data_IF_382996721628
#
_entry.id   IF_382996721628
#
_cell.length_a   1.000
_cell.length_b   1.000
_cell.length_c   1.000
_cell.angle_alpha   90.00
_cell.angle_beta   90.00
_cell.angle_gamma   90.00
#
_symmetry.space_group_name_H-M   'P 1'
#
loop_
_entity.id
_entity.type
_entity.pdbx_description
1 polymer ?
#
# COMPACT_ATOMS: atom_id res chain seq x y z
N UNK A 1 25.97 -15.69 45.71
CA UNK A 1 26.86 -14.15 44.84
C UNK A 1 26.05 -14.09 43.63
N UNK A 2 24.66 -13.11 43.42
CA UNK A 2 24.31 -12.28 43.63
C UNK A 2 25.18 -10.99 42.99
N UNK A 3 24.79 -10.42 41.69
CA UNK A 3 24.88 -8.99 41.13
C UNK A 3 24.16 -9.03 39.87
N UNK A 4 22.67 -9.10 40.25
CA UNK A 4 22.04 -7.56 39.83
C UNK A 4 22.12 -6.53 38.44
N UNK A 5 21.11 -6.65 37.82
CA UNK A 5 21.03 -6.24 36.70
C UNK A 5 20.75 -4.41 36.81
N UNK A 6 21.06 -3.96 35.78
CA UNK A 6 20.43 -2.72 35.61
C UNK A 6 19.92 -2.12 34.03
N UNK A 7 19.00 -1.34 34.20
CA UNK A 7 18.13 -1.32 32.87
C UNK A 7 19.07 -0.12 31.89
N UNK A 8 18.61 -0.02 30.60
CA UNK A 8 18.98 0.99 29.60
C UNK A 8 17.72 2.23 29.39
N UNK A 9 17.94 3.20 29.91
CA UNK A 9 17.28 4.72 30.27
C UNK A 9 16.70 4.56 28.80
N UNK A 10 15.25 5.53 28.28
CA UNK A 10 15.20 5.69 27.78
C UNK A 10 15.57 7.51 27.93
N UNK A 11 15.80 8.19 26.98
CA UNK A 11 15.45 9.53 26.79
C UNK A 11 13.95 10.09 26.48
N UNK A 12 13.42 10.36 27.80
CA UNK A 12 12.20 11.39 27.28
C UNK A 12 12.64 12.43 26.98
N UNK A 13 11.34 13.38 26.56
CA UNK A 13 11.23 14.58 26.64
C UNK A 13 11.30 15.16 24.55
N UNK A 14 10.09 16.05 24.00
CA UNK A 14 9.30 16.63 24.42
C UNK A 14 8.02 16.71 23.89
N UNK A 15 6.96 16.58 24.54
CA UNK A 15 5.52 17.66 24.10
C UNK A 15 5.80 18.64 23.33
N UNK A 16 5.27 19.17 22.48
CA UNK A 16 4.93 20.41 21.81
C UNK A 16 3.82 20.75 22.36
N UNK A 17 3.44 21.72 23.36
CA UNK A 17 1.75 22.28 23.29
C UNK A 17 1.17 22.92 22.40
N UNK A 18 0.60 22.25 21.58
CA UNK A 18 -0.17 22.85 20.28
C UNK A 18 -1.11 23.74 21.43
N UNK A 19 -0.98 25.01 21.23
CA UNK A 19 -1.76 26.57 21.81
C UNK A 19 -3.06 26.73 20.51
N UNK A 20 -4.49 26.55 21.79
CA UNK A 20 -5.20 26.43 21.67
C UNK A 20 -6.12 27.85 21.45
N UNK A 21 -6.30 28.26 19.79
CA UNK A 21 -6.94 29.51 20.20
C UNK A 21 -8.73 29.36 20.44
N UNK A 22 -9.29 29.98 20.59
CA UNK A 22 -10.99 30.14 20.56
C UNK A 22 -11.37 31.70 20.04
N UNK A 23 -12.35 31.46 19.60
CA UNK A 23 -13.11 32.38 19.57
C UNK A 23 -12.96 33.48 18.05
N UNK A 24 -13.75 33.82 17.37
CA UNK A 24 -15.44 34.49 17.28
C UNK A 24 -16.66 33.62 16.72
N UNK A 25 -17.66 33.63 17.53
CA UNK A 25 -18.51 33.55 16.58
C UNK A 25 -19.34 34.87 16.53
N UNK A 26 -19.62 35.48 15.23
CA UNK A 26 -20.36 36.67 14.76
C UNK A 26 -21.78 36.35 14.52
N UNK A 27 -23.04 35.70 14.55
CA UNK A 27 -23.90 35.53 14.21
C UNK A 27 -25.16 37.02 13.71
N UNK A 28 -24.48 37.62 12.53
CA UNK A 28 -25.75 37.94 12.00
C UNK A 28 -26.71 37.78 11.39
N UNK A 29 -27.59 38.43 11.56
CA UNK A 29 -29.25 37.36 11.00
C UNK A 29 -29.59 39.00 9.92
N UNK A 30 -30.55 38.12 9.19
CA UNK A 30 -31.35 39.28 8.45
C UNK A 30 -31.27 40.38 7.50
N UNK A 31 -31.68 40.55 6.21
CA UNK A 31 -32.84 39.78 5.61
C UNK A 31 -32.47 39.68 4.16
N UNK A 32 -33.93 38.95 3.68
CA UNK A 32 -34.49 38.70 2.36
C UNK A 32 -34.72 39.72 1.34
N UNK A 33 -34.54 39.75 0.19
CA UNK A 33 -35.15 39.77 -0.91
C UNK A 33 -34.37 40.05 -2.16
N UNK A 34 -34.01 38.95 -2.70
CA UNK A 34 -33.57 39.00 -4.60
C UNK A 34 -33.86 37.65 -5.01
N UNK A 35 -34.67 37.88 -5.75
CA UNK A 35 -34.95 36.22 -6.65
C UNK A 35 -33.93 36.60 -7.47
N UNK A 36 -33.09 35.93 -7.76
CA UNK A 36 -32.31 34.87 -8.93
C UNK A 36 -32.29 33.78 -8.75
N UNK A 37 -32.77 33.15 -9.92
CA UNK A 37 -32.64 31.78 -10.31
C UNK A 37 -31.08 31.66 -10.76
N UNK A 38 -30.72 31.25 -10.10
CA UNK A 38 -29.25 30.67 -10.15
C UNK A 38 -29.18 28.79 -9.93
N UNK A 39 -29.05 27.74 -10.67
CA UNK A 39 -29.42 26.46 -10.72
C UNK A 39 -27.69 26.11 -10.97
N UNK A 40 -26.62 26.55 -10.10
CA UNK A 40 -25.09 26.45 -10.68
C UNK A 40 -24.32 26.77 -10.14
N UNK A 41 -24.23 25.58 -8.22
CA UNK A 41 -23.25 25.78 -7.87
C UNK A 41 -23.39 24.23 -7.12
N UNK A 42 -23.44 22.41 -7.62
CA UNK A 42 -22.68 21.50 -7.82
C UNK A 42 -21.51 21.68 -8.66
N UNK A 43 -20.22 22.31 -8.81
CA UNK A 43 -19.33 22.32 -9.67
C UNK A 43 -18.60 21.03 -10.06
N UNK A 44 -19.54 19.86 -10.19
CA UNK A 44 -18.62 18.41 -10.91
C UNK A 44 -17.78 19.15 -11.64
N UNK A 45 -16.11 18.03 -11.99
CA UNK A 45 -15.75 18.55 -12.73
C UNK A 45 -16.50 18.21 -14.23
N UNK A 46 -16.14 19.02 -15.64
CA UNK A 46 -16.96 18.81 -16.88
C UNK A 46 -16.49 17.42 -17.20
N UNK A 47 -17.06 16.93 -18.18
CA UNK A 47 -16.59 15.65 -18.63
C UNK A 47 -15.43 15.71 -19.20
N UNK A 48 -15.44 16.62 -20.03
CA UNK A 48 -13.76 17.13 -20.31
C UNK A 48 -12.81 17.20 -19.18
N UNK A 49 -12.86 17.90 -18.21
CA UNK A 49 -11.93 17.50 -17.25
C UNK A 49 -11.60 16.48 -16.59
N UNK A 50 -13.17 15.89 -16.69
CA UNK A 50 -12.65 13.86 -15.86
C UNK A 50 -11.95 13.51 -17.10
N UNK A 51 -11.88 13.32 -18.46
CA UNK A 51 -11.15 12.54 -19.30
C UNK A 51 -10.18 13.08 -19.44
N UNK A 52 -9.66 14.34 -19.04
CA UNK A 52 -8.64 14.53 -19.14
C UNK A 52 -7.54 14.17 -18.00
N UNK A 53 -8.12 14.31 -16.82
CA UNK A 53 -7.38 13.76 -15.76
C UNK A 53 -7.43 12.21 -15.24
N UNK A 54 -7.94 11.75 -16.40
CA UNK A 54 -7.91 10.29 -16.46
C UNK A 54 -6.47 10.07 -17.52
N UNK A 55 -6.77 10.52 -18.53
CA UNK A 55 -5.82 10.59 -19.08
C UNK A 55 -4.28 10.57 -18.81
N UNK A 56 -4.32 11.69 -17.78
CA UNK A 56 -2.94 12.05 -17.24
C UNK A 56 -2.99 10.92 -15.85
N UNK A 57 -3.71 10.62 -15.61
CA UNK A 57 -3.44 9.44 -14.36
C UNK A 57 -3.08 8.24 -15.64
N UNK A 58 -3.49 7.96 -16.00
CA UNK A 58 -3.12 6.80 -17.25
C UNK A 58 -1.54 6.78 -18.12
N UNK A 59 -1.26 7.94 -18.04
CA UNK A 59 -0.01 8.50 -18.41
C UNK A 59 0.82 8.27 -17.43
N UNK A 60 0.35 8.96 -16.04
CA UNK A 60 1.64 8.37 -14.80
C UNK A 60 1.93 7.15 -14.64
N UNK A 61 0.77 6.17 -15.20
CA UNK A 61 0.60 4.72 -14.28
C UNK A 61 1.47 4.13 -15.59
N UNK A 62 1.47 4.49 -17.28
CA UNK A 62 2.26 4.12 -17.65
C UNK A 62 3.96 4.46 -17.55
N UNK A 63 4.50 5.48 -16.98
CA UNK A 63 5.33 5.44 -16.47
C UNK A 63 6.57 4.67 -15.27
N UNK A 64 5.04 4.21 -14.56
CA UNK A 64 5.68 3.49 -13.71
C UNK A 64 6.76 2.01 -14.16
N UNK A 65 6.56 1.57 -15.54
CA UNK A 65 7.46 0.78 -16.13
C UNK A 65 8.82 1.32 -16.18
N UNK A 66 9.49 2.28 -16.03
CA UNK A 66 10.73 2.64 -15.96
C UNK A 66 11.56 2.38 -14.43
N UNK A 67 10.51 2.13 -13.52
CA UNK A 67 10.69 0.79 -12.30
C UNK A 67 11.68 -0.33 -12.57
N UNK A 68 11.79 -1.00 -13.89
CA UNK A 68 12.48 -2.24 -14.34
C UNK A 68 13.77 -1.65 -14.47
N UNK A 69 14.55 -0.37 -14.79
CA UNK A 69 15.93 0.36 -14.86
C UNK A 69 16.15 1.02 -14.27
N UNK A 70 16.47 0.47 -13.03
CA UNK A 70 16.94 1.75 -11.53
C UNK A 70 18.03 2.30 -11.73
N UNK A 71 18.92 1.43 -12.76
CA UNK A 71 20.43 2.06 -12.81
C UNK A 71 20.08 3.52 -14.18
N UNK A 72 19.01 3.42 -14.35
CA UNK A 72 18.72 4.71 -15.11
C UNK A 72 18.16 5.86 -14.76
N UNK A 73 18.98 6.95 -14.07
CA UNK A 73 18.61 8.19 -13.15
C UNK A 73 17.50 8.99 -13.43
N UNK A 74 17.59 9.31 -14.95
CA UNK A 74 16.46 9.63 -15.50
C UNK A 74 15.15 8.72 -15.42
N UNK A 75 15.62 7.92 -15.98
CA UNK A 75 13.97 6.84 -15.82
C UNK A 75 13.48 6.76 -14.51
N UNK A 76 14.23 6.08 -13.37
CA UNK A 76 14.02 6.54 -12.13
C UNK A 76 13.36 7.62 -11.55
N UNK A 77 14.04 8.78 -11.80
CA UNK A 77 13.69 10.09 -11.02
C UNK A 77 12.07 10.21 -12.02
N UNK A 78 11.80 9.85 -12.83
CA UNK A 78 10.44 9.94 -13.83
C UNK A 78 9.62 9.33 -13.32
N UNK A 79 10.16 7.76 -12.88
CA UNK A 79 9.47 7.03 -12.09
C UNK A 79 8.89 7.41 -10.73
N UNK A 80 9.49 7.78 -9.78
CA UNK A 80 9.32 8.40 -8.17
C UNK A 80 8.71 9.47 -8.61
N UNK A 81 8.56 10.46 -9.55
CA UNK A 81 7.48 11.66 -9.64
C UNK A 81 6.34 11.03 -10.09
N UNK A 82 5.92 10.32 -10.92
CA UNK A 82 4.91 9.63 -11.42
C UNK A 82 4.39 9.12 -10.32
N UNK A 83 4.91 8.03 -9.65
CA UNK A 83 4.30 7.67 -8.41
C UNK A 83 3.93 8.53 -7.52
N UNK A 84 5.22 9.81 -7.12
CA UNK A 84 4.35 10.79 -5.73
C UNK A 84 2.78 11.54 -6.62
N UNK A 85 2.94 12.39 -7.99
CA UNK A 85 1.37 12.54 -8.46
C UNK A 85 0.28 11.37 -8.13
N UNK A 86 0.39 10.25 -8.65
CA UNK A 86 -0.38 9.40 -8.27
C UNK A 86 -0.86 8.77 -7.24
N UNK A 87 0.27 9.27 -6.13
CA UNK A 87 -0.32 8.93 -4.28
C UNK A 87 -1.06 10.37 -4.25
N UNK A 88 -0.74 11.40 -4.79
CA UNK A 88 -1.14 12.54 -4.64
C UNK A 88 -2.48 13.04 -4.64
N UNK A 89 -2.88 11.95 -5.76
CA UNK A 89 -4.45 12.15 -6.18
C UNK A 89 -5.02 11.05 -5.31
N UNK A 90 -4.78 10.55 -4.33
CA UNK A 90 -5.29 9.75 -3.52
C UNK A 90 -6.03 8.57 -3.88
N UNK A 91 -7.29 8.27 -3.05
CA UNK A 91 -8.13 6.83 -3.27
C UNK A 91 -8.99 7.19 -4.49
N UNK A 92 -9.25 8.37 -5.16
CA UNK A 92 -9.86 8.94 -6.20
C UNK A 92 -9.33 7.90 -7.71
N UNK A 93 -8.19 7.37 -7.69
CA UNK A 93 -7.52 6.91 -8.72
C UNK A 93 -7.74 5.41 -8.24
N UNK A 94 -7.84 5.01 -7.68
CA UNK A 94 -7.57 3.55 -7.21
C UNK A 94 -8.63 2.29 -8.37
N UNK A 95 -9.58 2.64 -8.93
CA UNK A 95 -10.16 2.20 -9.71
C UNK A 95 -9.29 2.01 -11.09
N UNK A 96 -8.16 2.79 -11.65
CA UNK A 96 -7.78 2.84 -12.99
C UNK A 96 -6.20 2.23 -12.20
N UNK A 97 -5.90 2.38 -10.77
CA UNK A 97 -4.67 1.45 -10.88
C UNK A 97 -4.93 0.42 -10.90
N UNK A 98 -5.93 -0.23 -10.03
CA UNK A 98 -6.25 -1.35 -9.78
C UNK A 98 -6.83 -2.38 -11.21
N UNK A 99 -6.95 -1.30 -12.42
CA UNK A 99 -6.90 -1.65 -14.22
C UNK A 99 -5.96 -2.02 -14.56
N UNK A 100 -5.10 -1.52 -14.67
CA UNK A 100 -3.42 -1.36 -14.90
C UNK A 100 -3.01 -2.49 -13.88
N UNK A 101 -2.82 -2.82 -12.34
CA UNK A 101 -2.30 -4.07 -11.94
C UNK A 101 -2.92 -5.51 -12.19
N UNK A 102 -4.10 -5.64 -12.98
CA UNK A 102 -4.56 -6.45 -13.56
C UNK A 102 -4.32 -6.93 -14.88
N UNK A 103 -4.46 -5.56 -15.72
CA UNK A 103 -4.58 -5.90 -17.30
C UNK A 103 -2.76 -5.32 -17.46
N UNK A 104 -1.98 -5.26 -17.47
CA UNK A 104 -0.79 -4.44 -18.05
C UNK A 104 0.23 -5.55 -18.31
N UNK A 105 0.61 -5.94 -19.33
CA UNK A 105 1.67 -7.07 -19.98
C UNK A 105 2.73 -6.78 -19.03
N UNK A 106 3.05 -5.42 -18.60
CA UNK A 106 4.21 -4.92 -18.31
C UNK A 106 4.57 -4.99 -16.16
N UNK A 107 4.82 -6.17 -16.31
CA UNK A 107 5.23 -6.06 -14.93
C UNK A 107 5.99 -4.89 -13.75
N UNK A 108 6.93 -4.33 -14.30
CA UNK A 108 7.42 -2.72 -13.91
C UNK A 108 6.26 -1.57 -13.80
N UNK A 109 5.07 -1.47 -14.56
CA UNK A 109 3.83 -1.09 -14.24
C UNK A 109 2.94 -1.61 -12.93
N UNK A 110 2.50 -3.08 -13.09
CA UNK A 110 2.24 -3.53 -12.00
C UNK A 110 2.66 -3.59 -10.61
N UNK A 111 4.30 -3.86 -10.93
CA UNK A 111 4.66 -3.07 -9.35
C UNK A 111 4.91 -1.95 -8.53
N UNK A 112 4.95 -0.93 -9.68
CA UNK A 112 4.52 0.67 -9.38
C UNK A 112 3.09 0.56 -8.74
N UNK A 113 2.28 0.02 -9.41
CA UNK A 113 0.79 0.07 -8.82
C UNK A 113 0.31 -0.75 -7.86
N UNK A 114 1.00 -1.61 -7.05
CA UNK A 114 1.22 -2.26 -5.28
C UNK A 114 1.87 -1.37 -4.73
N UNK A 115 3.23 -0.74 -5.28
CA UNK A 115 3.74 0.58 -4.42
C UNK A 115 2.87 1.68 -3.92
N UNK A 116 1.35 2.05 -5.35
CA UNK A 116 0.71 3.09 -5.17
C UNK A 116 -0.30 2.64 -3.92
N UNK A 117 -0.78 1.45 -4.34
CA UNK A 117 -1.80 0.97 -3.26
C UNK A 117 -1.65 1.03 -1.79
N UNK A 118 -0.14 0.66 -1.74
CA UNK A 118 0.46 0.24 -0.62
C UNK A 118 0.39 1.99 0.37
N UNK A 119 0.54 3.12 -0.56
CA UNK A 119 0.92 4.57 -0.15
C UNK A 119 -0.68 4.91 0.28
N UNK A 120 -1.90 4.12 -0.86
CA UNK A 120 -2.91 5.09 -0.61
C UNK A 120 -3.84 4.22 0.64
N UNK A 121 -3.34 3.17 0.66
CA UNK A 121 -3.85 2.39 2.28
C UNK A 121 -5.64 2.26 2.56
N UNK A 122 -6.14 2.13 1.19
CA UNK A 122 -7.67 1.49 1.68
C UNK A 122 -8.00 -0.04 2.13
N UNK A 123 -9.15 -0.01 2.67
CA UNK A 123 -9.20 -1.04 2.82
C UNK A 123 -9.53 -2.17 1.74
N UNK A 124 -10.15 -1.35 0.42
CA UNK A 124 -10.59 -2.17 -0.52
C UNK A 124 -9.10 -2.48 -1.59
N UNK A 125 -7.69 -1.86 -1.38
CA UNK A 125 -6.64 -2.49 -1.59
C UNK A 125 -5.99 -3.60 -1.22
N UNK A 126 -6.83 -4.01 0.04
CA UNK A 126 -6.47 -5.29 0.76
C UNK A 126 -6.64 -5.71 0.35
N UNK A 127 -7.43 -6.36 -0.27
CA UNK A 127 -8.14 -7.68 -1.56
C UNK A 127 -7.72 -7.69 -3.04
N UNK A 128 -7.60 -6.66 -2.84
CA UNK A 128 -6.39 -6.63 -4.63
C UNK A 128 -4.78 -6.12 -4.01
N UNK A 129 -4.35 -6.23 -2.83
CA UNK A 129 -3.02 -6.49 -2.93
C UNK A 129 -2.89 -8.56 -2.74
N UNK A 130 -4.44 -8.67 -2.07
CA UNK A 130 -4.56 -10.39 -2.02
C UNK A 130 -4.22 -11.01 -3.46
N UNK A 131 -5.27 -10.34 -4.47
CA UNK A 131 -5.08 -11.01 -5.67
C UNK A 131 -4.14 -11.39 -6.59
N UNK A 132 -2.64 -9.78 -6.26
CA UNK A 132 -1.49 -10.09 -6.86
C UNK A 132 -0.69 -11.00 -6.22
N UNK A 133 -0.85 -11.68 -4.93
CA UNK A 133 -0.07 -12.77 -4.81
C UNK A 133 0.04 -13.88 -5.54
N UNK A 134 -0.29 -14.36 -6.21
CA UNK A 134 -0.57 -15.02 -7.35
C UNK A 134 0.18 -14.46 -8.74
N UNK A 135 0.76 -13.32 -9.45
CA UNK A 135 1.23 -12.34 -10.04
C UNK A 135 2.15 -13.64 -10.49
N UNK A 136 2.30 -13.50 -11.99
CA UNK A 136 3.37 -14.54 -12.76
C UNK A 136 4.95 -13.92 -12.29
N UNK A 137 5.05 -12.52 -12.33
CA UNK A 137 6.25 -11.84 -11.74
C UNK A 137 6.28 -11.64 -10.41
N UNK A 138 7.78 -12.52 -9.95
CA UNK A 138 7.85 -12.72 -8.21
C UNK A 138 7.98 -11.72 -7.11
N UNK A 139 8.78 -11.20 -8.10
CA UNK A 139 8.87 -9.31 -7.80
C UNK A 139 7.34 -8.94 -6.98
N UNK A 140 6.70 -8.95 -8.52
CA UNK A 140 5.06 -8.22 -7.90
C UNK A 140 4.61 -8.81 -6.70
N UNK A 141 4.76 -10.39 -6.90
CA UNK A 141 4.35 -11.07 -5.75
C UNK A 141 4.86 -10.99 -4.16
N UNK A 142 6.26 -10.81 -4.59
CA UNK A 142 7.09 -10.14 -2.90
C UNK A 142 6.55 -8.74 -2.52
N UNK A 143 6.49 -7.99 -3.45
CA UNK A 143 5.83 -6.55 -3.16
C UNK A 143 4.47 -6.68 -2.55
N UNK A 144 3.47 -7.42 -2.81
CA UNK A 144 2.47 -7.46 -2.29
C UNK A 144 2.33 -8.29 -0.94
N UNK A 145 3.16 -9.92 -0.70
CA UNK A 145 3.23 -9.69 0.68
C UNK A 145 3.41 -9.21 1.22
N UNK A 146 4.81 -8.29 1.05
CA UNK A 146 5.48 -7.58 1.88
C UNK A 146 4.68 -6.13 2.29
N UNK A 147 3.88 -5.57 1.23
CA UNK A 147 3.18 -4.48 1.81
C UNK A 147 1.92 -5.12 2.77
N UNK A 148 1.07 -6.53 2.57
CA UNK A 148 -0.19 -6.77 3.90
C UNK A 148 0.64 -7.03 4.94
N UNK A 149 1.90 -7.89 4.64
CA UNK A 149 2.94 -7.53 5.87
C UNK A 149 2.73 -6.52 6.88
N UNK A 150 3.75 -5.48 6.27
CA UNK A 150 3.78 -3.99 6.65
C UNK A 150 2.06 -3.41 7.25
N UNK A 151 1.20 -3.58 6.80
CA UNK A 151 -0.22 -2.73 7.16
C UNK A 151 -0.57 -3.54 7.91
N UNK A 152 -0.74 -4.86 8.26
CA UNK A 152 -1.32 -5.59 9.43
C UNK A 152 -0.29 -5.93 10.20
N UNK A 153 0.89 -6.10 10.30
CA UNK A 153 1.98 -6.29 11.48
C UNK A 153 1.39 -8.31 11.36
N UNK A 154 1.18 -8.79 10.41
CA UNK A 154 0.95 -9.86 10.27
C UNK A 154 1.60 -11.00 8.99
N UNK A 155 2.10 -11.95 9.49
CA UNK A 155 2.73 -12.76 8.75
C UNK A 155 2.10 -14.34 8.51
N UNK A 156 1.86 -15.04 6.68
CA UNK A 156 1.66 -16.36 6.43
C UNK A 156 2.70 -16.84 6.89
N UNK A 157 3.50 -16.63 5.62
CA UNK A 157 4.83 -17.05 5.35
C UNK A 157 5.67 -17.08 7.05
N UNK A 158 6.39 -18.95 7.45
CA UNK A 158 7.00 -18.37 8.48
C UNK A 158 8.23 -18.06 8.53
N UNK A 159 9.06 -17.34 9.53
CA UNK A 159 10.50 -17.37 9.80
C UNK A 159 11.23 -18.55 9.10
N UNK A 160 12.47 -18.34 8.12
CA UNK A 160 13.15 -19.05 8.19
C UNK A 160 13.82 -19.66 9.48
N UNK A 161 14.39 -21.30 9.43
CA UNK A 161 14.40 -22.10 10.60
C UNK A 161 13.23 -22.01 11.14
N UNK A 162 11.90 -22.24 11.04
CA UNK A 162 10.82 -22.11 11.63
C UNK A 162 9.79 -23.66 10.91
N UNK A 163 9.19 -23.74 11.61
CA UNK A 163 8.54 -25.20 11.15
C UNK A 163 7.55 -24.67 9.80
N UNK A 164 7.26 -25.79 9.32
CA UNK A 164 5.75 -25.24 8.56
C UNK A 164 4.66 -24.68 9.17
N UNK A 165 3.95 -23.36 9.15
CA UNK A 165 2.71 -23.07 9.17
C UNK A 165 1.92 -24.02 9.78
N UNK A 166 0.70 -23.41 9.93
CA UNK A 166 -0.65 -23.96 10.14
C UNK A 166 -1.32 -24.13 8.83
N UNK A 167 -0.85 -22.83 7.71
CA UNK A 167 -1.78 -22.40 7.06
C UNK A 167 -0.75 -23.93 5.47
N UNK A 168 0.42 -24.90 5.99
CA UNK A 168 0.84 -25.32 5.35
C UNK A 168 2.00 -24.56 4.57
N UNK A 169 2.09 -23.74 4.64
CA UNK A 169 3.84 -22.95 4.03
C UNK A 169 4.71 -23.19 5.01
N UNK A 170 5.87 -23.51 3.82
CA UNK A 170 6.87 -23.57 4.42
C UNK A 170 7.83 -22.18 4.23
N UNK A 171 8.80 -21.76 5.37
CA UNK A 171 9.69 -21.25 5.12
C UNK A 171 10.52 -20.56 3.66
N UNK A 172 10.26 -19.39 3.40
CA UNK A 172 11.41 -19.04 1.91
C UNK A 172 12.76 -19.57 2.58
N UNK A 173 13.73 -20.73 1.46
CA UNK A 173 14.84 -20.76 1.76
C UNK A 173 15.18 -19.53 2.14
N UNK A 174 17.14 -19.59 2.29
CA UNK A 174 17.74 -18.26 2.56
C UNK A 174 18.80 -18.68 1.91
N UNK A 175 19.55 -17.49 1.46
CA UNK A 175 20.93 -18.20 0.61
C UNK A 175 22.06 -18.53 1.60
N UNK A 176 22.79 -18.95 0.95
CA UNK A 176 23.97 -19.11 2.31
C UNK A 176 24.95 -18.33 2.40
N UNK A 177 25.09 -17.94 3.76
CA UNK A 177 26.16 -16.65 3.89
C UNK A 177 27.39 -16.29 2.93
N UNK A 178 28.11 -17.42 2.52
CA UNK A 178 29.00 -17.55 0.95
C UNK A 178 28.56 -17.03 -0.29
N UNK A 179 27.07 -17.22 -0.75
CA UNK A 179 26.71 -16.90 -1.65
C UNK A 179 26.79 -15.20 -1.89
N UNK A 180 27.57 -15.32 -3.14
CA UNK A 180 27.69 -13.16 -3.03
C UNK A 180 26.94 -13.09 -4.74
N UNK A 181 26.35 -13.88 -4.96
CA UNK A 181 25.34 -13.56 -6.00
C UNK A 181 23.93 -12.74 -5.61
N UNK A 182 24.00 -11.29 -6.74
CA UNK A 182 23.22 -10.85 -6.20
C UNK A 182 21.41 -10.47 -6.19
N UNK A 183 21.59 -11.79 -6.54
CA UNK A 183 20.32 -12.51 -7.71
C UNK A 183 19.59 -13.48 -6.97
N UNK A 184 20.84 -14.34 -5.60
CA UNK A 184 20.22 -15.28 -5.00
C UNK A 184 18.98 -15.02 -4.35
N UNK A 185 18.61 -14.33 -3.52
CA UNK A 185 17.85 -14.03 -3.08
C UNK A 185 16.26 -14.44 -3.67
N UNK A 186 16.31 -13.27 -5.06
CA UNK A 186 15.34 -13.38 -6.08
C UNK A 186 14.86 -14.94 -6.43
N UNK A 187 15.75 -15.54 -6.75
CA UNK A 187 15.68 -16.93 -7.45
C UNK A 187 15.44 -18.00 -6.37
N UNK A 188 15.75 -17.76 -4.99
CA UNK A 188 14.55 -18.68 -3.76
C UNK A 188 13.29 -17.96 -3.90
N UNK A 189 12.97 -16.74 -3.81
CA UNK A 189 11.74 -16.40 -3.95
C UNK A 189 10.85 -16.99 -4.78
N UNK A 190 11.29 -16.65 -6.18
CA UNK A 190 10.88 -17.10 -7.66
C UNK A 190 10.58 -18.33 -7.49
N UNK A 191 11.65 -19.62 -6.87
CA UNK A 191 10.85 -20.82 -6.59
C UNK A 191 10.54 -21.20 -6.09
N UNK A 192 10.07 -20.62 -4.41
CA UNK A 192 9.10 -20.73 -3.78
C UNK A 192 7.93 -20.69 -4.48
N UNK A 193 7.50 -18.94 -4.92
CA UNK A 193 6.55 -18.15 -5.28
C UNK A 193 5.80 -19.53 -6.44
N UNK A 194 6.37 -19.96 -7.15
CA UNK A 194 6.14 -21.02 -8.54
C UNK A 194 5.32 -22.44 -7.56
N UNK A 195 6.07 -22.40 -6.40
CA UNK A 195 5.12 -23.67 -5.81
C UNK A 195 4.28 -23.62 -4.45
N UNK A 196 4.25 -22.32 -4.15
CA UNK A 196 3.34 -21.76 -2.90
C UNK A 196 2.83 -20.58 -3.03
N UNK A 197 2.49 -20.34 -4.66
CA UNK A 197 1.71 -18.85 -4.63
C UNK A 197 0.42 -19.01 -3.94
N UNK A 198 -0.46 -20.08 -5.12
CA UNK A 198 -1.78 -20.01 -4.62
C UNK A 198 -2.23 -20.63 -3.33
N UNK A 199 -1.41 -21.20 -2.14
CA UNK A 199 -1.43 -21.43 -0.89
C UNK A 199 -1.32 -20.39 -0.05
N UNK A 200 0.24 -18.93 -0.23
CA UNK A 200 -0.15 -18.29 -0.17
C UNK A 200 -1.35 -17.12 0.38
N UNK A 201 -1.69 -17.06 -0.78
CA UNK A 201 -2.75 -16.05 -1.34
C UNK A 201 -3.99 -16.68 -0.75
N UNK A 202 -4.46 -18.05 -0.57
CA UNK A 202 -5.62 -18.48 0.16
C UNK A 202 -5.71 -18.36 2.05
N UNK A 203 -4.06 -18.37 2.40
CA UNK A 203 -3.52 -18.46 3.81
C UNK A 203 -4.08 -17.10 3.94
N UNK A 204 -3.78 -16.06 3.25
CA UNK A 204 -4.06 -14.66 3.25
C UNK A 204 -5.42 -14.02 3.72
N UNK A 205 -6.04 -14.51 2.48
CA UNK A 205 -7.53 -15.03 2.21
C UNK A 205 -8.46 -15.30 3.52
N UNK A 206 -8.17 -16.10 4.12
CA UNK A 206 -8.68 -16.69 4.91
C UNK A 206 -8.05 -16.26 6.61
N UNK A 207 -7.12 -15.72 6.42
CA UNK A 207 -6.86 -14.65 7.62
C UNK A 207 -7.51 -13.16 7.87
N UNK A 208 -7.50 -12.73 6.48
CA UNK A 208 -8.37 -11.66 5.99
C UNK A 208 -10.32 -11.60 6.15
N UNK A 209 -10.76 -12.80 6.25
CA UNK A 209 -12.33 -13.20 6.52
C UNK A 209 -12.25 -13.16 7.91
N UNK A 210 -10.85 -14.03 8.35
CA UNK A 210 -11.49 -13.69 10.21
C UNK A 210 -11.30 -12.11 10.75
N UNK A 211 -9.98 -11.53 9.99
CA UNK A 211 -9.41 -10.05 10.44
C UNK A 211 -10.91 -9.05 10.33
N UNK A 212 -11.52 -9.46 9.41
CA UNK A 212 -12.64 -8.35 8.70
C UNK A 212 -13.77 -8.53 9.98
N UNK A 213 -13.95 -9.88 10.16
CA UNK A 213 -14.87 -10.02 11.27
C UNK A 213 -14.77 -9.39 12.57
N UNK A 214 -13.44 -9.70 12.97
CA UNK A 214 -12.99 -8.98 14.34
C UNK A 214 -13.25 -7.15 13.98
N UNK A 215 -12.55 -6.82 12.92
CA UNK A 215 -12.50 -4.93 12.92
C UNK A 215 -14.30 -4.84 12.77
N UNK A 216 -15.02 -4.94 11.81
CA UNK A 216 -16.37 -4.80 12.38
C UNK A 216 -16.52 -5.20 13.57
N UNK A 217 -16.34 -5.33 14.51
CA UNK A 217 -17.11 -5.69 15.50
C UNK A 217 -16.12 -4.77 16.54
N UNK A 218 -14.50 -4.35 16.08
CA UNK A 218 -13.85 -3.40 16.76
C UNK A 218 -13.15 -2.59 15.54
N UNK A 219 -13.61 -1.29 15.31
CA UNK A 219 -12.88 -0.35 14.54
C UNK A 219 -11.72 0.39 14.94
N UNK A 220 -11.38 -0.01 16.44
CA UNK A 220 -9.87 0.69 16.43
C UNK A 220 -8.61 -0.14 16.23
N UNK A 221 -8.64 -1.84 15.60
CA UNK A 221 -7.68 -2.43 15.13
C UNK A 221 -7.52 -1.83 13.97
N UNK A 222 -8.42 -1.43 12.80
CA UNK A 222 -7.82 -1.02 11.38
C UNK A 222 -7.43 0.67 11.72
N UNK A 223 -7.32 1.47 12.32
CA UNK A 223 -6.71 2.94 12.92
C UNK A 223 -5.34 2.80 13.10
N UNK A 224 -4.75 1.47 13.64
CA UNK A 224 -3.14 1.82 13.21
C UNK A 224 -2.32 1.77 11.95
N UNK A 225 -2.92 1.42 11.23
CA UNK A 225 -2.16 1.07 9.46
C UNK A 225 -2.38 2.85 8.76
N UNK A 226 -3.13 3.84 9.65
CA UNK A 226 -3.30 4.57 8.58
C UNK A 226 -2.37 5.93 9.58
N UNK A 227 -1.60 5.67 10.07
CA UNK A 227 -0.66 6.81 10.56
C UNK A 227 1.13 6.74 10.16
#
# INVERSE_FOLDING_TARGET
MALAALPQTFPAMRLVPFLLVPALMLSGCISSTGRSTDPGRGLGATAEEQQKNEAETRADIAILSAGKTPDDPDASAACDQARERLIARGSTIESLVWEALISSPDWGVRLGCVEVLQAIGTRASVEKLMAVLDDPEPLVAFHADVTLRVMFDHREIPTAGQPIGSNQLPPVPVRPATDNDPEADRKLWAAWHAQYAKLLRAAWEDWWKTAKSRAILDPSITRKSAR
#
